data_IF_689497925610
#
_entry.id   IF_689497925610
#
_cell.length_a   1.000
_cell.length_b   1.000
_cell.length_c   1.000
_cell.angle_alpha   90.00
_cell.angle_beta   90.00
_cell.angle_gamma   90.00
#
_symmetry.space_group_name_H-M   'P 1'
#
loop_
_entity.id
_entity.type
_entity.pdbx_description
1 polymer ?
#
# COMPACT_ATOMS: atom_id res chain seq x y z
N UNK A 1 9.89 10.39 9.76
CA UNK A 1 9.85 11.29 8.05
C UNK A 1 11.24 11.89 7.82
N UNK A 2 11.99 11.51 6.72
CA UNK A 2 13.18 11.82 6.24
C UNK A 2 12.81 13.12 5.42
N UNK A 3 13.63 14.04 5.69
CA UNK A 3 13.39 15.49 5.25
C UNK A 3 14.16 16.03 3.43
N UNK A 4 13.60 16.86 2.87
CA UNK A 4 14.49 16.84 1.58
C UNK A 4 15.66 17.36 2.02
N UNK A 5 16.32 17.69 2.75
CA UNK A 5 17.50 18.50 3.19
C UNK A 5 18.70 16.98 3.78
N UNK A 6 17.83 16.24 4.70
CA UNK A 6 18.50 15.04 4.93
C UNK A 6 18.90 14.16 3.30
N UNK A 7 17.99 13.93 2.86
CA UNK A 7 17.82 13.64 1.57
C UNK A 7 19.45 14.06 0.82
N UNK A 8 19.24 15.59 0.70
CA UNK A 8 20.70 16.10 -0.02
C UNK A 8 21.97 16.03 0.55
N UNK A 9 21.74 15.47 2.18
CA UNK A 9 23.00 15.43 2.91
C UNK A 9 23.53 13.98 2.79
N UNK A 10 22.76 13.42 2.86
CA UNK A 10 22.98 11.70 2.59
C UNK A 10 23.66 11.65 1.27
N UNK A 11 23.28 12.03 0.52
CA UNK A 11 23.80 11.95 -1.13
C UNK A 11 24.74 13.40 -1.33
N UNK A 12 25.33 13.64 -0.62
CA UNK A 12 26.48 14.34 -0.83
C UNK A 12 26.34 15.68 -1.61
N UNK A 13 24.77 16.48 -1.45
CA UNK A 13 24.38 17.29 -2.30
C UNK A 13 24.83 18.83 -1.52
N UNK A 14 25.42 19.70 -1.90
CA UNK A 14 25.91 21.05 -1.15
C UNK A 14 24.43 21.95 -1.29
N UNK A 15 23.69 22.19 -0.46
CA UNK A 15 22.53 23.35 -0.57
C UNK A 15 23.06 24.48 -0.43
N UNK A 16 22.79 25.67 -1.24
CA UNK A 16 22.78 26.61 -0.60
C UNK A 16 21.71 27.66 -0.61
N UNK A 17 21.93 28.31 0.82
CA UNK A 17 20.23 29.11 0.72
C UNK A 17 20.01 29.89 0.25
N UNK A 18 18.60 30.18 -0.35
CA UNK A 18 18.17 31.83 -1.02
C UNK A 18 17.64 32.42 0.23
N UNK A 19 17.35 33.62 -0.37
CA UNK A 19 16.75 34.76 0.48
C UNK A 19 14.93 34.37 1.22
N UNK A 20 14.73 33.13 0.85
CA UNK A 20 13.34 32.60 1.39
C UNK A 20 13.72 31.60 2.26
N UNK A 21 13.59 31.81 3.44
CA UNK A 21 13.54 30.64 4.55
C UNK A 21 13.08 28.97 4.00
N UNK A 22 13.74 28.08 4.29
CA UNK A 22 13.33 26.51 3.69
C UNK A 22 13.10 26.93 2.12
N UNK A 23 14.10 27.47 1.21
CA UNK A 23 14.32 27.17 0.16
C UNK A 23 15.62 27.11 -0.29
N UNK A 24 16.08 26.05 -0.85
CA UNK A 24 18.09 25.96 -1.55
C UNK A 24 17.47 25.84 -2.76
N UNK A 25 18.99 26.46 -3.31
CA UNK A 25 19.49 25.64 -4.73
C UNK A 25 20.32 25.21 -4.43
N UNK A 26 20.74 24.60 -5.62
CA UNK A 26 21.66 23.65 -5.41
C UNK A 26 22.19 22.78 -7.42
N UNK A 27 23.51 22.76 -7.48
CA UNK A 27 24.23 22.60 -8.81
C UNK A 27 23.19 21.05 -8.93
N UNK A 28 22.62 20.90 -10.21
CA UNK A 28 22.25 19.60 -10.67
C UNK A 28 22.85 18.64 -11.30
N UNK A 29 23.51 17.54 -10.68
CA UNK A 29 24.31 16.59 -10.70
C UNK A 29 24.06 16.25 -12.32
N UNK A 30 22.86 15.69 -13.03
CA UNK A 30 22.28 15.49 -14.18
C UNK A 30 22.61 16.30 -15.45
N UNK A 31 22.88 17.96 -15.07
CA UNK A 31 23.09 18.54 -16.13
C UNK A 31 24.14 18.99 -16.40
N UNK A 32 25.04 18.80 -15.52
CA UNK A 32 26.67 19.40 -15.71
C UNK A 32 27.00 20.63 -15.19
N UNK A 33 25.92 21.16 -14.23
CA UNK A 33 26.47 22.44 -14.21
C UNK A 33 27.67 22.61 -13.48
N UNK A 34 28.27 23.26 -14.35
CA UNK A 34 30.01 24.03 -13.68
C UNK A 34 29.46 25.28 -13.70
N UNK A 35 29.32 26.26 -12.66
CA UNK A 35 29.73 27.61 -12.44
C UNK A 35 28.20 28.45 -11.41
N UNK A 36 28.09 29.78 -11.70
CA UNK A 36 27.12 30.40 -11.00
C UNK A 36 25.87 30.41 -11.18
N UNK A 37 25.17 29.23 -12.13
CA UNK A 37 23.46 29.02 -12.79
C UNK A 37 23.28 27.69 -11.76
N UNK A 38 22.35 28.12 -11.12
CA UNK A 38 21.39 26.91 -9.98
C UNK A 38 20.51 26.83 -10.57
N UNK A 39 20.48 26.01 -11.29
CA UNK A 39 19.02 25.78 -11.95
C UNK A 39 18.09 24.54 -10.59
N UNK A 40 18.76 23.58 -9.94
CA UNK A 40 17.80 22.92 -9.16
C UNK A 40 17.07 24.06 -8.24
N UNK A 41 16.07 23.79 -7.49
CA UNK A 41 15.44 24.27 -6.36
C UNK A 41 15.08 23.15 -5.83
N UNK A 42 15.20 23.42 -4.58
CA UNK A 42 14.62 22.51 -3.47
C UNK A 42 14.15 23.02 -2.20
N UNK A 43 12.45 22.99 -1.44
CA UNK A 43 11.75 23.53 -1.02
C UNK A 43 11.60 22.52 0.39
N UNK A 44 12.05 23.09 1.19
CA UNK A 44 12.11 21.85 2.74
C UNK A 44 10.77 21.92 3.38
N UNK A 45 9.76 23.52 2.80
CA UNK A 45 8.57 23.55 3.58
C UNK A 45 7.78 22.52 2.78
N UNK A 46 7.76 22.51 1.81
CA UNK A 46 6.98 21.60 0.62
C UNK A 46 7.24 20.11 0.62
N UNK A 47 8.70 19.88 0.86
CA UNK A 47 9.59 18.39 0.78
C UNK A 47 9.71 18.10 -0.96
N UNK A 48 9.62 18.64 -1.85
CA UNK A 48 9.81 19.21 -2.90
C UNK A 48 10.90 19.81 -3.76
N UNK A 49 11.22 19.04 -4.54
CA UNK A 49 12.23 19.27 -5.71
C UNK A 49 12.34 19.63 -6.94
N UNK A 50 13.03 20.98 -7.80
CA UNK A 50 12.75 20.81 -9.37
C UNK A 50 13.60 21.43 -9.41
N UNK A 51 14.29 20.98 -10.78
CA UNK A 51 15.16 21.27 -11.74
C UNK A 51 14.72 22.00 -13.21
N UNK A 52 14.94 23.32 -13.32
CA UNK A 52 14.69 23.94 -14.48
C UNK A 52 15.25 23.96 -15.57
N UNK A 53 16.74 23.20 -15.97
CA UNK A 53 16.86 22.68 -16.69
C UNK A 53 16.58 21.26 -17.45
N UNK A 54 16.69 20.09 -16.46
CA UNK A 54 16.86 18.55 -17.24
C UNK A 54 14.86 18.63 -16.82
N UNK A 55 14.00 19.44 -16.17
CA UNK A 55 12.45 19.26 -15.55
C UNK A 55 12.45 18.45 -14.79
N UNK A 56 13.16 17.85 -14.34
CA UNK A 56 12.83 16.83 -13.17
C UNK A 56 12.32 17.65 -11.88
N UNK A 57 11.46 16.53 -11.15
CA UNK A 57 10.46 17.23 -10.33
C UNK A 57 9.82 16.03 -9.42
N UNK A 58 9.89 16.32 -8.08
CA UNK A 58 9.25 15.02 -7.23
C UNK A 58 9.45 15.68 -5.26
N UNK A 59 8.85 14.67 -4.64
CA UNK A 59 9.57 14.76 -3.21
C UNK A 59 10.57 13.90 -3.22
N UNK A 60 10.62 14.09 -1.65
CA UNK A 60 11.69 13.30 -1.10
C UNK A 60 12.45 12.06 -2.15
N UNK A 61 11.37 11.22 -1.79
CA UNK A 61 12.11 9.94 -2.03
C UNK A 61 12.37 9.65 -3.64
N UNK A 62 11.78 10.41 -4.68
CA UNK A 62 11.58 10.66 -5.88
C UNK A 62 13.22 11.29 -6.07
N UNK A 63 13.54 12.21 -5.18
CA UNK A 63 14.72 13.41 -5.28
C UNK A 63 15.62 11.95 -4.69
N UNK A 64 15.73 11.28 -3.86
CA UNK A 64 16.76 10.37 -3.61
C UNK A 64 16.95 9.44 -4.83
N UNK A 65 15.99 8.61 -5.64
CA UNK A 65 15.81 7.97 -6.82
C UNK A 65 17.01 8.25 -7.64
N UNK A 66 16.26 9.77 -8.13
CA UNK A 66 16.92 10.63 -9.55
C UNK A 66 18.39 10.50 -8.78
N UNK A 67 18.88 11.33 -7.59
CA UNK A 67 20.38 11.21 -6.99
C UNK A 67 20.95 10.30 -7.44
N UNK A 68 20.63 9.42 -7.01
CA UNK A 68 21.40 7.45 -7.04
C UNK A 68 21.35 6.99 -8.10
N UNK A 69 20.27 7.23 -9.27
CA UNK A 69 19.55 6.72 -10.56
C UNK A 69 18.88 5.17 -10.46
N UNK A 70 18.56 5.17 -9.08
CA UNK A 70 17.66 3.89 -8.78
C UNK A 70 15.91 3.94 -8.84
N UNK A 71 15.43 3.22 -9.00
CA UNK A 71 14.05 2.96 -8.93
C UNK A 71 13.42 3.60 -7.50
N UNK A 72 12.15 3.82 -7.94
CA UNK A 72 11.25 4.99 -7.06
C UNK A 72 11.55 3.84 -5.80
N UNK A 73 10.95 2.36 -6.09
CA UNK A 73 10.55 1.52 -4.77
C UNK A 73 12.33 0.99 -4.30
N UNK A 74 13.53 0.91 -5.05
CA UNK A 74 14.57 0.93 -3.94
C UNK A 74 14.60 2.04 -3.14
N UNK A 75 14.36 3.48 -3.99
CA UNK A 75 14.82 4.63 -3.17
C UNK A 75 14.04 4.80 -1.96
N UNK A 76 13.01 4.27 -1.93
CA UNK A 76 11.83 4.27 -0.49
C UNK A 76 11.98 2.86 0.38
N UNK A 77 12.68 1.78 0.12
CA UNK A 77 13.22 0.56 0.72
C UNK A 77 14.72 1.23 1.27
N UNK A 78 15.61 2.01 0.66
CA UNK A 78 16.99 3.04 1.39
C UNK A 78 16.19 3.75 2.49
N UNK A 79 15.21 4.93 2.03
CA UNK A 79 15.30 5.73 3.06
C UNK A 79 14.18 5.21 3.85
N UNK A 80 13.70 4.20 4.04
CA UNK A 80 12.33 3.60 4.91
C UNK A 80 12.58 2.34 5.03
N UNK A 81 13.63 1.77 5.75
CA UNK A 81 14.31 0.48 5.85
C UNK A 81 13.11 -0.17 6.46
N UNK A 82 12.42 0.25 7.79
CA UNK A 82 11.23 -0.49 8.25
C UNK A 82 10.19 -0.81 7.71
N UNK A 83 10.27 -0.47 6.31
CA UNK A 83 9.31 -0.39 5.81
C UNK A 83 7.93 -0.07 6.13
N UNK A 84 7.03 0.55 5.56
CA UNK A 84 5.72 1.03 5.96
C UNK A 84 5.19 0.03 6.96
N UNK A 85 5.19 0.29 8.05
CA UNK A 85 4.70 -0.97 9.17
C UNK A 85 3.69 -1.29 8.65
N UNK A 86 3.72 -2.39 7.92
CA UNK A 86 2.30 -3.49 7.72
C UNK A 86 1.28 -3.29 8.74
N UNK A 87 0.46 -2.64 8.76
CA UNK A 87 -0.67 -2.35 9.56
C UNK A 87 -1.23 -3.93 9.96
N UNK A 88 -1.18 -4.26 10.64
CA UNK A 88 -1.22 -5.55 11.90
C UNK A 88 -2.92 -5.64 11.71
N UNK A 89 -3.93 -5.48 10.03
CA UNK A 89 -4.88 -5.47 9.72
C UNK A 89 -6.12 -7.06 10.43
N UNK A 90 -6.90 -6.48 10.85
CA UNK A 90 -7.69 -7.84 11.38
C UNK A 90 -7.71 -8.95 10.04
N UNK A 91 -8.08 -9.96 10.21
CA UNK A 91 -8.21 -10.70 8.51
C UNK A 91 -9.47 -10.58 8.69
N UNK A 92 -10.70 -10.13 9.35
CA UNK A 92 -12.16 -9.76 8.68
C UNK A 92 -11.69 -8.12 7.86
N UNK A 93 -10.81 -7.42 8.47
CA UNK A 93 -10.49 -6.25 7.35
C UNK A 93 -10.52 -6.19 6.03
N UNK A 94 -9.45 -7.66 5.95
CA UNK A 94 -8.92 -7.67 4.71
C UNK A 94 -10.40 -8.45 3.34
N UNK A 95 -11.19 -8.85 4.46
CA UNK A 95 -12.24 -9.04 3.44
C UNK A 95 -13.14 -8.11 2.20
N UNK A 96 -13.42 -8.30 0.83
CA UNK A 96 -13.55 -7.95 -0.19
C UNK A 96 -15.40 -7.36 0.34
N UNK A 97 -15.85 -6.37 -0.64
CA UNK A 97 -17.19 -6.15 -0.41
C UNK A 97 -18.12 -7.00 -0.71
N UNK A 98 -17.74 -8.17 -1.62
CA UNK A 98 -18.14 -8.98 -2.15
C UNK A 98 -18.42 -10.31 -1.33
N UNK A 99 -17.36 -10.77 -0.28
CA UNK A 99 -17.26 -11.30 0.51
C UNK A 99 -17.96 -11.30 1.97
N UNK A 100 -18.12 -9.81 2.30
CA UNK A 100 -19.21 -9.18 2.96
C UNK A 100 -20.45 -9.45 2.69
N UNK A 101 -20.93 -8.83 1.52
CA UNK A 101 -22.16 -9.40 1.05
C UNK A 101 -22.44 -10.92 0.92
N UNK A 102 -21.60 -11.31 0.41
CA UNK A 102 -22.21 -13.05 0.65
C UNK A 102 -22.63 -13.63 1.98
N UNK A 103 -21.92 -12.60 3.03
CA UNK A 103 -22.47 -13.04 4.19
C UNK A 103 -23.67 -12.27 4.81
N UNK A 104 -24.16 -11.30 4.05
CA UNK A 104 -25.45 -10.53 4.01
C UNK A 104 -24.82 -8.85 4.68
N UNK A 105 -23.53 -8.60 4.73
CA UNK A 105 -23.62 -7.40 5.38
C UNK A 105 -23.71 -6.22 3.89
N UNK A 106 -24.44 -5.25 4.78
CA UNK A 106 -24.49 -4.17 3.34
C UNK A 106 -23.35 -3.28 3.56
N UNK A 107 -22.83 -3.25 2.11
CA UNK A 107 -21.53 -2.53 1.96
C UNK A 107 -20.80 -1.42 2.55
N UNK A 108 -22.13 -0.36 3.87
CA UNK A 108 -21.32 0.27 4.50
C UNK A 108 -20.95 -0.40 5.27
N UNK A 109 -19.17 -0.47 5.19
CA UNK A 109 -18.16 -0.33 6.31
C UNK A 109 -18.42 0.33 7.54
N UNK A 110 -18.63 -0.52 8.50
CA UNK A 110 -18.94 0.12 9.95
C UNK A 110 -18.02 0.49 10.79
N UNK A 111 -16.39 0.91 9.98
CA UNK A 111 -15.29 0.87 10.85
C UNK A 111 -15.28 2.07 11.13
N UNK A 112 -15.81 3.22 11.30
CA UNK A 112 -15.56 4.62 11.76
C UNK A 112 -16.25 4.81 13.09
N UNK A 113 -15.46 5.11 14.31
CA UNK A 113 -16.14 5.12 15.43
C UNK A 113 -17.29 6.51 15.66
N UNK A 114 -18.10 6.06 16.45
CA UNK A 114 -19.40 6.64 16.76
C UNK A 114 -18.93 8.40 17.33
N UNK A 115 -19.45 9.06 17.26
CA UNK A 115 -18.82 10.42 17.99
C UNK A 115 -19.45 10.01 19.18
N UNK A 116 -18.29 10.27 20.47
CA UNK A 116 -18.89 10.47 21.49
C UNK A 116 -18.45 9.05 22.66
N UNK A 117 -17.88 7.90 21.75
CA UNK A 117 -17.83 7.40 22.56
C UNK A 117 -16.30 7.13 23.33
N UNK A 118 -15.89 6.29 24.33
CA UNK A 118 -14.82 6.43 24.77
C UNK A 118 -13.99 5.43 23.84
N UNK A 119 -12.59 5.94 23.92
CA UNK A 119 -11.62 5.22 22.48
C UNK A 119 -11.41 3.80 23.09
N UNK A 120 -10.89 3.57 24.36
CA UNK A 120 -10.75 2.20 24.78
C UNK A 120 -12.18 1.50 24.89
N UNK A 121 -13.16 1.46 25.29
CA UNK A 121 -14.55 0.65 24.58
C UNK A 121 -14.73 0.87 23.27
N UNK A 122 -14.55 1.91 22.84
CA UNK A 122 -14.89 1.38 21.22
C UNK A 122 -13.54 -0.08 20.54
N UNK A 123 -12.39 0.20 20.87
CA UNK A 123 -11.69 -0.48 20.59
C UNK A 123 -11.64 -1.71 20.86
N UNK A 124 -12.10 -2.34 22.34
CA UNK A 124 -12.44 -3.71 22.32
C UNK A 124 -13.95 -4.36 21.58
N UNK A 125 -15.04 -3.22 21.47
CA UNK A 125 -16.54 -3.26 20.87
C UNK A 125 -15.76 -3.67 19.53
N UNK A 126 -15.27 -2.51 19.03
CA UNK A 126 -14.51 -2.99 17.36
C UNK A 126 -13.84 -4.43 17.32
N UNK A 127 -12.77 -4.17 17.72
CA UNK A 127 -11.93 -6.09 18.05
C UNK A 127 -13.45 -6.89 18.33
N UNK A 128 -13.90 -7.26 19.22
CA UNK A 128 -15.73 -8.17 19.00
C UNK A 128 -16.02 -8.50 17.91
N UNK A 129 -16.51 -7.59 17.22
CA UNK A 129 -17.21 -7.33 16.23
C UNK A 129 -15.98 -8.00 15.10
N UNK A 130 -14.96 -7.64 14.62
CA UNK A 130 -14.34 -8.29 14.03
C UNK A 130 -13.74 -9.89 13.84
N UNK A 131 -13.72 -10.13 14.89
CA UNK A 131 -13.73 -11.45 15.89
C UNK A 131 -14.85 -12.33 15.11
N UNK A 132 -15.83 -11.46 15.62
CA UNK A 132 -17.34 -12.41 15.34
C UNK A 132 -17.55 -12.37 13.16
N UNK A 133 -17.09 -11.41 12.86
CA UNK A 133 -17.30 -11.49 11.25
C UNK A 133 -16.18 -12.19 10.80
N UNK A 134 -14.96 -12.64 11.45
CA UNK A 134 -14.16 -13.47 11.13
C UNK A 134 -14.61 -15.09 11.04
N UNK A 135 -15.29 -14.97 12.00
CA UNK A 135 -15.41 -16.48 12.02
C UNK A 135 -16.95 -17.03 11.54
N UNK A 136 -17.62 -15.91 11.44
CA UNK A 136 -18.98 -16.44 10.65
C UNK A 136 -18.29 -16.60 8.84
N UNK A 137 -17.50 -15.63 8.31
CA UNK A 137 -16.83 -16.07 7.33
C UNK A 137 -15.63 -17.70 7.43
N UNK A 138 -14.98 -17.72 8.42
CA UNK A 138 -14.49 -19.25 8.31
C UNK A 138 -15.80 -20.16 8.44
N UNK A 139 -16.65 -19.99 9.08
CA UNK A 139 -17.80 -21.07 8.91
C UNK A 139 -18.67 -20.86 7.38
N UNK A 140 -18.55 -19.94 6.80
CA UNK A 140 -19.50 -19.42 5.43
C UNK A 140 -18.44 -20.73 4.18
N UNK A 141 -16.90 -20.23 4.31
CA UNK A 141 -16.06 -20.70 3.97
C UNK A 141 -15.97 -22.44 3.30
N UNK A 142 -15.74 -23.16 5.15
CA UNK A 142 -16.36 -24.15 5.33
C UNK A 142 -17.31 -25.14 4.99
N UNK A 143 -18.18 -24.19 4.94
CA UNK A 143 -19.97 -24.51 4.38
C UNK A 143 -19.62 -24.85 2.79
N UNK A 144 -19.38 -23.60 1.91
CA UNK A 144 -19.32 -23.66 0.96
C UNK A 144 -17.62 -24.71 0.17
N UNK A 145 -17.01 -24.91 0.54
CA UNK A 145 -16.19 -25.93 0.47
C UNK A 145 -16.51 -27.46 0.84
N UNK A 146 -17.48 -27.89 1.68
CA UNK A 146 -18.39 -29.04 1.69
C UNK A 146 -19.24 -29.13 0.83
N UNK A 147 -20.14 -28.24 0.03
CA UNK A 147 -20.93 -28.08 -0.88
C UNK A 147 -20.36 -28.20 -2.15
N UNK A 148 -18.92 -27.74 -2.47
CA UNK A 148 -18.02 -27.85 -3.67
C UNK A 148 -17.79 -29.37 -3.27
N UNK A 149 -17.55 -30.08 -2.44
CA UNK A 149 -16.88 -31.55 -2.34
C UNK A 149 -17.88 -32.41 -2.86
N UNK A 150 -19.06 -31.86 -2.35
CA UNK A 150 -20.32 -33.05 -2.33
C UNK A 150 -20.58 -32.93 -3.65
N UNK A 151 -20.34 -31.57 -4.22
CA UNK A 151 -20.80 -31.76 -6.00
C UNK A 151 -19.93 -32.10 -6.67
N UNK A 152 -18.43 -32.28 -6.19
CA UNK A 152 -17.92 -32.77 -6.97
C UNK A 152 -17.84 -34.20 -6.94
N UNK A 153 -18.25 -34.98 -5.59
CA UNK A 153 -18.17 -36.09 -5.88
C UNK A 153 -19.55 -36.52 -6.83
N UNK A 154 -20.15 -35.95 -6.30
CA UNK A 154 -21.89 -36.16 -7.42
C UNK A 154 -21.45 -36.49 -9.19
N UNK A 155 -20.86 -35.80 -9.74
CA UNK A 155 -20.58 -35.59 -10.81
C UNK A 155 -19.54 -36.26 -11.32
N UNK A 156 -18.61 -36.96 -10.10
CA UNK A 156 -17.45 -37.93 -10.59
C UNK A 156 -18.30 -39.28 -10.72
N UNK A 157 -19.29 -39.52 -9.85
CA UNK A 157 -19.95 -40.80 -9.88
C UNK A 157 -21.03 -40.70 -10.91
N UNK A 158 -21.69 -39.79 -11.54
CA UNK A 158 -22.38 -39.66 -12.37
C UNK A 158 -21.52 -39.96 -14.05
N UNK A 159 -20.18 -39.37 -13.83
CA UNK A 159 -19.41 -39.53 -15.04
C UNK A 159 -18.88 -41.01 -15.37
N UNK A 160 -18.38 -41.77 -14.50
CA UNK A 160 -18.13 -43.22 -13.92
C UNK A 160 -19.47 -44.33 -14.28
N UNK A 161 -20.77 -44.02 -14.21
CA UNK A 161 -21.93 -44.39 -14.58
C UNK A 161 -22.30 -44.04 -16.09
N UNK A 162 -21.65 -43.43 -16.71
CA UNK A 162 -21.99 -43.04 -18.23
C UNK A 162 -21.08 -43.91 -18.63
N UNK A 163 -19.75 -43.83 -17.90
CA UNK A 163 -18.67 -44.64 -18.72
C UNK A 163 -18.90 -46.48 -19.12
N UNK A 164 -19.58 -46.76 -17.84
CA UNK A 164 -20.04 -48.15 -17.61
C UNK A 164 -21.39 -48.80 -18.75
N UNK A 165 -21.50 -47.70 -19.26
CA UNK A 165 -22.72 -47.50 -20.20
C UNK A 165 -22.10 -49.19 -21.47
N UNK A 166 -22.33 -50.25 -21.35
CA UNK A 166 -21.67 -51.31 -22.48
C UNK A 166 -21.87 -51.01 -23.46
N UNK A 167 -21.71 -50.95 -25.37
CA UNK A 167 -21.73 -51.21 -26.22
C UNK A 167 -22.19 -52.92 -26.51
N UNK A 168 -23.50 -52.44 -26.45
CA UNK A 168 -24.62 -53.72 -26.39
C UNK A 168 -25.22 -53.93 -27.65
N UNK A 169 -24.51 -54.04 -28.94
CA UNK A 169 -25.09 -53.97 -30.22
C UNK A 169 -24.61 -55.16 -30.52
#
# INVERSE_FOLDING_TARGET
>A
MVSIEEVAARNGLVLYPTSRPGQWKAHCPVCGDQGRNFHLYVSSVKDTFYCHKCGEKGGAVAFHAWLRGISFEAAKAELYPQGTRKRNLHPAERLTAAQLAELGFTTRKPWRMPKGVDPLAWRRQRKAMLDWIWEEYQGHERFKREQTERLMRLLTNAHESTCEQPTGA
#
